data_IF_471707541179
#
_entry.id   IF_471707541179
#
_cell.length_a   1.000
_cell.length_b   1.000
_cell.length_c   1.000
_cell.angle_alpha   90.00
_cell.angle_beta   90.00
_cell.angle_gamma   90.00
#
_symmetry.space_group_name_H-M   'P 1'
#
loop_
_entity.id
_entity.type
_entity.pdbx_description
1 polymer ?
#
# COMPACT_ATOMS: atom_id res chain seq x y z
N UNK A 1 4.56 8.65 23.70
CA UNK A 1 4.53 8.18 24.00
C UNK A 1 3.47 7.59 24.03
N UNK A 2 2.92 7.19 23.23
CA UNK A 2 2.41 6.38 22.89
C UNK A 2 1.46 6.46 22.77
N UNK A 3 1.21 6.55 22.07
CA UNK A 3 0.54 6.36 21.40
C UNK A 3 0.16 5.30 21.42
N UNK A 4 -0.34 4.43 21.66
CA UNK A 4 -0.91 4.17 21.44
C UNK A 4 -1.62 3.42 21.42
N UNK A 5 -2.16 3.52 22.68
CA UNK A 5 -2.98 3.24 22.50
C UNK A 5 -3.91 3.67 22.83
N UNK A 6 -4.24 3.96 22.01
CA UNK A 6 -5.01 3.98 21.50
C UNK A 6 -5.76 3.41 21.15
N UNK A 7 -5.74 2.61 20.94
CA UNK A 7 -6.29 1.65 19.94
C UNK A 7 -7.57 1.50 20.81
N UNK A 8 -7.53 2.20 21.63
CA UNK A 8 -8.44 1.41 22.25
C UNK A 8 -9.56 1.30 21.75
N UNK A 9 -10.40 1.52 22.10
CA UNK A 9 -11.69 0.92 21.42
C UNK A 9 -10.85 -0.37 20.96
N UNK A 10 -9.89 -0.88 20.47
CA UNK A 10 -9.82 -2.28 20.02
C UNK A 10 -9.86 -2.18 18.66
N UNK A 11 -10.46 -0.54 17.94
CA UNK A 11 -11.20 -0.86 16.95
C UNK A 11 -10.44 -0.92 15.77
N UNK A 12 -9.40 -0.11 15.94
CA UNK A 12 -8.24 -0.11 15.25
C UNK A 12 -7.19 -0.91 15.41
N UNK A 13 -6.95 -1.26 13.68
CA UNK A 13 -6.00 -2.51 13.47
C UNK A 13 -5.01 -1.69 13.09
N UNK A 14 -3.64 -1.65 14.09
CA UNK A 14 -2.03 -1.27 13.23
C UNK A 14 -1.22 -1.72 12.61
N UNK A 15 -1.47 -2.04 11.61
CA UNK A 15 -0.21 -2.64 10.58
C UNK A 15 0.85 -2.37 10.90
N UNK A 16 2.23 -3.04 10.05
CA UNK A 16 3.27 -1.99 9.84
C UNK A 16 3.37 -2.48 8.34
N UNK A 17 4.07 -1.25 7.93
CA UNK A 17 4.54 -1.44 6.56
C UNK A 17 5.47 -1.77 6.28
N UNK A 18 5.39 -2.85 5.24
CA UNK A 18 7.28 -4.24 4.94
C UNK A 18 7.02 -3.59 3.57
N UNK A 19 7.90 -3.12 2.97
CA UNK A 19 8.30 -2.85 1.46
C UNK A 19 9.19 -3.70 1.27
N UNK A 20 8.71 -4.29 0.19
CA UNK A 20 9.67 -5.88 -0.30
C UNK A 20 10.92 -4.92 -1.25
N UNK A 21 11.68 -5.85 -2.01
CA UNK A 21 12.28 -5.12 -2.15
C UNK A 21 12.01 -4.47 -3.89
N UNK A 22 11.41 -5.43 -4.37
CA UNK A 22 10.80 -4.62 -5.83
C UNK A 22 9.80 -3.08 -5.81
N UNK A 23 9.20 -3.24 -4.18
CA UNK A 23 8.53 -2.34 -4.31
C UNK A 23 9.55 -0.93 -4.14
N UNK A 24 10.68 -1.15 -3.33
CA UNK A 24 11.82 0.01 -3.33
C UNK A 24 12.26 0.14 -4.38
N UNK A 25 12.58 -0.64 -5.24
CA UNK A 25 13.01 -0.24 -6.84
C UNK A 25 11.95 0.85 -7.70
N UNK A 26 10.90 0.16 -7.28
CA UNK A 26 9.79 0.82 -8.24
C UNK A 26 9.86 2.30 -7.38
N UNK A 27 10.04 2.38 -6.36
CA UNK A 27 9.31 3.76 -5.27
C UNK A 27 10.92 4.70 -5.70
N UNK A 28 12.09 3.90 -5.48
CA UNK A 28 13.56 4.71 -6.67
C UNK A 28 13.07 5.02 -7.66
N UNK A 29 12.24 4.77 -8.97
CA UNK A 29 12.66 4.96 -9.97
C UNK A 29 11.20 5.79 -10.34
N UNK A 30 10.14 6.24 -9.21
CA UNK A 30 9.73 7.21 -9.63
C UNK A 30 10.46 8.62 -8.42
N UNK A 31 10.97 8.43 -7.82
CA UNK A 31 11.88 9.30 -7.23
C UNK A 31 12.51 9.85 -8.18
N UNK A 32 13.19 9.14 -9.17
CA UNK A 32 14.69 9.88 -9.99
C UNK A 32 13.63 10.28 -11.43
N UNK A 33 12.53 9.72 -11.95
CA UNK A 33 11.95 10.18 -12.74
C UNK A 33 10.90 10.91 -13.03
N UNK A 34 9.78 10.99 -11.79
CA UNK A 34 8.96 11.87 -11.68
C UNK A 34 8.26 11.70 -9.92
N UNK A 35 8.84 13.02 -9.62
CA UNK A 35 8.29 13.08 -8.51
C UNK A 35 6.92 12.87 -7.55
N UNK A 36 5.97 13.41 -8.55
CA UNK A 36 5.03 13.77 -8.14
C UNK A 36 4.24 12.10 -7.99
N UNK A 37 4.96 11.35 -8.70
CA UNK A 37 4.08 9.79 -8.60
C UNK A 37 4.72 9.55 -7.21
N UNK A 38 5.61 8.80 -7.02
CA UNK A 38 6.41 8.71 -6.36
C UNK A 38 6.12 9.41 -4.42
N UNK A 39 5.33 10.50 -4.46
CA UNK A 39 4.87 10.92 -3.73
C UNK A 39 3.19 10.51 -3.43
N UNK A 40 2.77 10.44 -4.30
CA UNK A 40 1.54 9.82 -4.89
C UNK A 40 1.22 8.41 -4.39
N UNK A 41 2.54 8.03 -4.53
CA UNK A 41 2.54 6.36 -4.07
C UNK A 41 2.69 6.18 -2.38
N UNK A 42 3.45 7.07 -2.34
CA UNK A 42 3.52 7.67 -0.28
C UNK A 42 2.31 7.61 0.20
N UNK A 43 1.22 8.65 -0.61
CA UNK A 43 0.46 9.20 -0.05
C UNK A 43 -0.66 7.72 -0.01
N UNK A 44 -0.82 7.14 -1.20
CA UNK A 44 -1.81 5.37 -0.81
C UNK A 44 -0.93 4.46 -0.12
N UNK A 45 0.32 4.59 0.07
CA UNK A 45 1.22 3.73 0.90
C UNK A 45 0.27 3.91 2.46
N UNK A 46 0.02 5.18 2.78
CA UNK A 46 -0.55 5.65 4.01
C UNK A 46 -2.25 5.92 4.37
N UNK A 47 -2.37 5.44 2.55
CA UNK A 47 -4.23 5.56 2.81
C UNK A 47 -4.63 3.51 3.08
N UNK A 48 -3.85 2.80 2.49
CA UNK A 48 -3.70 1.86 2.59
C UNK A 48 -3.62 1.20 3.96
N UNK A 49 -2.32 2.04 4.98
CA UNK A 49 -2.25 1.82 6.07
C UNK A 49 -3.35 2.00 6.70
N UNK A 50 -4.36 2.80 6.78
CA UNK A 50 -5.41 3.22 7.35
C UNK A 50 -6.66 2.15 7.09
N UNK A 51 -6.22 2.36 5.62
CA UNK A 51 -7.75 1.17 5.21
C UNK A 51 -7.57 0.48 4.44
N UNK A 52 -7.17 -0.55 4.29
CA UNK A 52 -6.43 -1.74 3.68
C UNK A 52 -7.22 -1.61 2.23
N UNK A 53 -8.85 -1.75 2.65
CA UNK A 53 -10.00 -2.17 1.80
C UNK A 53 -10.71 -1.74 1.28
N UNK A 54 -10.27 -0.05 1.37
CA UNK A 54 -11.21 1.26 1.17
C UNK A 54 -10.51 2.54 0.77
N UNK A 55 -10.90 3.26 0.00
CA UNK A 55 -10.16 5.08 -0.16
C UNK A 55 -9.56 5.11 -1.61
N UNK A 56 -8.86 5.78 -0.79
CA UNK A 56 -8.44 6.31 -2.91
C UNK A 56 -7.60 5.42 -3.49
N UNK A 57 -7.30 5.55 -4.96
CA UNK A 57 -6.95 4.57 -5.47
C UNK A 57 -7.88 3.63 -6.47
N UNK A 58 -8.73 3.10 -6.12
CA UNK A 58 -10.26 2.31 -5.84
C UNK A 58 -9.24 0.69 -5.62
N UNK A 59 -9.32 0.62 -4.54
CA UNK A 59 -8.67 -0.73 -4.13
C UNK A 59 -9.63 -1.48 -5.04
N UNK A 60 -8.86 -2.65 -4.84
CA UNK A 60 -9.00 -3.80 -5.56
C UNK A 60 -8.84 -5.17 -5.62
N UNK A 61 -9.28 -6.82 -4.97
CA UNK A 61 -8.79 -7.36 -4.50
C UNK A 61 -8.14 -8.38 -5.82
N UNK A 62 -7.53 -8.94 -5.52
CA UNK A 62 -6.85 -9.29 -6.70
C UNK A 62 -7.04 -11.02 -6.09
N UNK A 63 -7.83 -11.62 -5.93
CA UNK A 63 -8.28 -12.59 -5.32
C UNK A 63 -7.73 -14.13 -6.11
N UNK A 64 -7.54 -13.55 -7.70
CA UNK A 64 -6.89 -14.90 -8.62
C UNK A 64 -5.53 -15.11 -8.55
N UNK A 65 -4.81 -13.67 -7.48
CA UNK A 65 -3.25 -14.38 -7.39
C UNK A 65 -3.29 -14.52 -5.81
N UNK A 66 -3.87 -14.08 -5.02
CA UNK A 66 -3.88 -14.99 -3.63
C UNK A 66 -4.67 -13.95 -2.76
N UNK A 67 -5.11 -15.30 -1.73
CA UNK A 67 -5.94 -14.58 -0.52
C UNK A 67 -5.53 -13.17 0.24
N UNK A 68 -6.15 -12.21 0.54
CA UNK A 68 -5.39 -10.74 0.90
C UNK A 68 -4.85 -9.99 -0.12
N UNK A 69 -4.52 -10.20 -1.67
CA UNK A 69 -4.11 -9.78 -2.28
C UNK A 69 -4.70 -8.34 -3.27
N UNK A 70 -4.22 -7.44 -2.96
CA UNK A 70 -4.86 -5.94 -3.79
C UNK A 70 -4.21 -5.13 -4.18
N UNK A 71 -4.93 -4.47 -5.05
CA UNK A 71 -4.40 -3.30 -5.72
C UNK A 71 -4.81 -1.89 -5.34
N UNK A 72 -4.31 -1.24 -5.31
CA UNK A 72 -4.44 0.12 -5.48
C UNK A 72 -3.97 0.90 -6.95
N UNK A 73 -4.69 1.83 -7.39
CA UNK A 73 -4.36 2.59 -8.94
C UNK A 73 -3.16 3.80 -8.28
N UNK A 74 -2.04 3.34 -8.76
CA UNK A 74 -1.27 4.88 -8.75
C UNK A 74 -1.28 5.70 -9.69
N UNK A 75 -0.95 5.60 -10.90
CA UNK A 75 -1.72 6.07 -12.22
C UNK A 75 -2.23 5.16 -13.35
N UNK A 76 -2.70 6.09 -14.52
CA UNK A 76 -3.15 5.02 -15.70
C UNK A 76 -3.19 3.41 -16.20
N UNK A 77 -1.73 3.99 -16.06
CA UNK A 77 -1.06 2.65 -16.30
C UNK A 77 -0.46 1.67 -15.37
N UNK A 78 -0.14 2.33 -13.82
CA UNK A 78 0.60 1.91 -13.33
C UNK A 78 -0.58 1.39 -11.74
N UNK A 79 -0.56 -0.01 -10.81
CA UNK A 79 -0.80 0.01 -9.75
C UNK A 79 -0.13 -0.67 -8.43
N UNK A 80 -0.19 0.24 -7.33
CA UNK A 80 0.82 -0.37 -6.19
C UNK A 80 -0.05 -1.99 -6.06
N UNK A 81 0.79 -2.92 -5.82
CA UNK A 81 0.36 -3.98 -5.22
C UNK A 81 1.12 -4.62 -3.74
N UNK A 82 -0.17 -5.29 -2.70
CA UNK A 82 0.22 -5.34 -1.74
C UNK A 82 -0.99 -6.17 -0.61
N UNK A 83 -0.22 -7.08 -0.13
CA UNK A 83 -0.67 -8.35 0.42
C UNK A 83 -1.01 -8.08 1.99
N UNK A 84 -2.29 -8.16 2.10
CA UNK A 84 -2.92 -7.58 3.88
C UNK A 84 -2.78 -8.65 4.47
N UNK A 85 -2.33 -8.63 5.83
CA UNK A 85 -2.12 -9.90 6.88
C UNK A 85 -2.66 -9.05 8.03
N UNK A 86 -2.52 -10.16 9.35
CA UNK A 86 -3.06 -9.72 10.51
C UNK A 86 -2.52 -8.07 11.02
N UNK A 87 -1.12 -8.48 11.13
CA UNK A 87 -0.50 -7.20 11.72
C UNK A 87 0.32 -6.24 10.79
N UNK A 88 0.50 -6.88 9.62
CA UNK A 88 1.35 -6.14 8.32
C UNK A 88 0.80 -6.01 7.45
N UNK A 89 1.57 -5.10 6.02
CA UNK A 89 0.75 -5.23 5.07
C UNK A 89 2.87 -5.39 3.80
N UNK A 90 2.30 -5.75 3.04
CA UNK A 90 3.43 -5.76 2.53
C UNK A 90 3.53 -5.37 1.20
N UNK A 91 4.36 -4.37 0.74
CA UNK A 91 3.87 -3.71 -0.41
C UNK A 91 5.02 -4.16 -1.19
N UNK A 92 4.41 -4.74 -2.40
CA UNK A 92 5.03 -5.90 -3.52
C UNK A 92 5.74 -5.10 -4.64
N UNK A 93 4.77 -4.01 -5.24
CA UNK A 93 5.39 -3.51 -6.41
C UNK A 93 4.63 -2.19 -6.39
N UNK A 94 5.46 -1.26 -7.60
CA UNK A 94 4.02 0.11 -7.62
C UNK A 94 4.41 0.68 -9.13
N UNK A 95 5.16 -0.68 -10.09
CA UNK A 95 4.71 -0.17 -11.61
C UNK A 95 4.02 -1.21 -12.25
N UNK A 96 3.90 -1.04 -13.06
CA UNK A 96 2.92 -1.98 -14.00
C UNK A 96 1.72 -2.07 -13.11
N UNK A 97 0.74 -3.47 -13.67
CA UNK A 97 -0.17 -3.62 -12.99
C UNK A 97 -0.78 -5.23 -14.14
N UNK A 98 -1.91 -5.69 -13.03
CA UNK A 98 -1.97 -7.22 -13.84
C UNK A 98 -3.70 -6.88 -14.60
#
# INVERSE_FOLDING_TARGET
MERSHKTEGGKAVRREAVFQPEFREDLRHWVEIDRKIALRALTIVEAVLRDPFAGIGKPKPLKYLAPGMWSRRLTQEHRIVYLVGDDRIDFLQARYHY
#
